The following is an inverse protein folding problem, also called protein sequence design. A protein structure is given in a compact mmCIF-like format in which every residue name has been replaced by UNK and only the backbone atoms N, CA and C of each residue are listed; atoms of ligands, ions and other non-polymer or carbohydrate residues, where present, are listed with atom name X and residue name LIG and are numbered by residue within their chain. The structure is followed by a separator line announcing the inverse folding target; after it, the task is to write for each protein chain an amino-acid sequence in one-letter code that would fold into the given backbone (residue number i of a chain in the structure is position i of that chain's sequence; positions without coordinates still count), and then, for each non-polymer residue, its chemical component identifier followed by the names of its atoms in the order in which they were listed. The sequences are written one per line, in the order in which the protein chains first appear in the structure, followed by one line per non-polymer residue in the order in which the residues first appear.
data_IF_427189746116
#
_entry.id   IF_427189746116
#
_cell.length_a   1.000
_cell.length_b   1.000
_cell.length_c   1.000
_cell.angle_alpha   90.00
_cell.angle_beta   90.00
_cell.angle_gamma   90.00
#
_symmetry.space_group_name_H-M   'P 1'
#
loop_
_entity.id
_entity.type
_entity.pdbx_description
1 polymer ?
#
# COMPACT_ATOMS: atom_id res chain seq x y z
N UNK A 1 -11.25 -3.17 -20.87
CA UNK A 1 -9.37 -3.08 -20.59
C UNK A 1 -9.59 -2.89 -19.03
N UNK A 2 -9.73 -1.71 -18.47
CA UNK A 2 -10.08 -0.87 -17.43
C UNK A 2 -10.91 -1.70 -16.19
N UNK A 3 -11.76 -1.65 -16.35
CA UNK A 3 -12.54 -2.60 -15.75
C UNK A 3 -12.11 -3.94 -15.54
N UNK A 4 -11.40 -4.92 -16.12
CA UNK A 4 -10.76 -6.10 -16.11
C UNK A 4 -9.92 -5.87 -15.55
N UNK A 5 -9.22 -4.77 -15.17
CA UNK A 5 -7.74 -4.67 -14.78
C UNK A 5 -8.25 -4.53 -12.97
N UNK A 6 -9.07 -3.73 -13.31
CA UNK A 6 -9.49 -3.36 -11.43
C UNK A 6 -10.23 -4.70 -10.77
N UNK A 7 -10.99 -5.77 -11.79
CA UNK A 7 -11.23 -7.04 -11.24
C UNK A 7 -10.04 -7.74 -11.20
N UNK A 8 -9.05 -8.19 -11.46
CA UNK A 8 -8.27 -9.02 -11.38
C UNK A 8 -7.26 -7.90 -10.15
N UNK A 9 -6.87 -6.76 -9.97
CA UNK A 9 -6.62 -6.52 -8.73
C UNK A 9 -7.41 -6.28 -7.48
N UNK A 10 -8.23 -6.84 -7.82
CA UNK A 10 -9.27 -6.92 -6.71
C UNK A 10 -9.32 -8.15 -5.99
N UNK A 11 -9.39 -9.31 -7.12
CA UNK A 11 -9.08 -10.77 -6.67
C UNK A 11 -7.37 -11.06 -6.08
N UNK A 12 -6.61 -9.93 -6.82
CA UNK A 12 -5.07 -10.06 -6.15
C UNK A 12 -4.46 -10.02 -4.84
N UNK A 13 -5.49 -8.59 -4.41
CA UNK A 13 -5.89 -7.94 -2.79
C UNK A 13 -5.86 -8.88 -2.64
N UNK A 14 -7.41 -9.40 -2.36
CA UNK A 14 -8.08 -10.54 -1.60
C UNK A 14 -7.45 -12.14 -1.58
N UNK A 15 -6.66 -12.33 -2.14
CA UNK A 15 -5.79 -13.29 -2.27
C UNK A 15 -4.54 -13.15 -1.24
N UNK A 16 -3.75 -12.19 -1.70
CA UNK A 16 -2.51 -11.69 -0.55
C UNK A 16 -3.28 -11.52 0.73
N UNK A 17 -4.13 -11.14 1.10
CA UNK A 17 -4.89 -10.79 2.18
C UNK A 17 -5.22 -12.17 3.16
N UNK A 18 -5.92 -13.02 2.46
CA UNK A 18 -6.13 -14.59 3.10
C UNK A 18 -4.72 -14.81 3.10
N UNK A 19 -3.51 -15.07 2.54
CA UNK A 19 -2.42 -15.63 2.10
C UNK A 19 -1.92 -15.01 3.69
N UNK A 20 -1.40 -13.94 3.82
CA UNK A 20 -1.06 -12.94 5.18
C UNK A 20 -1.89 -13.39 6.46
N UNK A 21 -3.36 -13.58 6.48
CA UNK A 21 -4.31 -14.07 7.53
C UNK A 21 -3.72 -15.29 7.99
N UNK A 22 -3.44 -16.24 6.91
CA UNK A 22 -3.57 -17.57 6.97
C UNK A 22 -2.22 -18.39 8.30
N UNK A 23 -1.34 -16.80 8.24
CA UNK A 23 0.61 -17.35 9.16
C UNK A 23 0.07 -15.81 10.17
N UNK A 24 -0.73 -15.01 10.67
CA UNK A 24 -0.45 -14.15 11.07
C UNK A 24 -0.33 -14.32 12.84
N UNK A 25 -0.91 -15.23 13.37
CA UNK A 25 0.00 -15.79 14.73
C UNK A 25 1.08 -15.83 15.01
N UNK A 26 1.52 -16.67 14.08
CA UNK A 26 2.91 -17.02 14.07
C UNK A 26 4.18 -16.45 13.08
N UNK A 27 3.48 -14.97 13.07
CA UNK A 27 4.73 -14.69 12.44
C UNK A 27 5.42 -13.32 13.23
N UNK A 28 6.43 -12.90 12.55
CA UNK A 28 7.01 -11.92 13.26
C UNK A 28 5.85 -9.92 13.52
N UNK A 29 6.61 -9.20 13.69
CA UNK A 29 5.42 -7.95 14.14
C UNK A 29 5.35 -7.27 12.92
N UNK A 30 6.77 -7.16 11.90
CA UNK A 30 6.48 -6.46 10.78
C UNK A 30 5.32 -6.83 9.65
N UNK A 31 5.18 -8.60 9.86
CA UNK A 31 4.38 -9.25 9.40
C UNK A 31 2.74 -8.78 9.67
N UNK A 32 2.55 -8.77 10.74
CA UNK A 32 1.25 -8.71 11.16
C UNK A 32 0.70 -7.26 11.03
N UNK A 33 1.89 -6.27 11.39
CA UNK A 33 1.46 -4.68 10.44
C UNK A 33 1.26 -4.92 8.74
N UNK A 34 1.99 -5.30 8.46
CA UNK A 34 1.91 -5.69 6.87
C UNK A 34 0.68 -6.38 6.69
N UNK A 35 -0.40 -7.29 7.15
CA UNK A 35 -1.56 -7.79 7.30
C UNK A 35 -2.67 -6.71 7.46
N UNK A 36 -2.76 -6.12 8.78
CA UNK A 36 -3.65 -4.50 8.84
C UNK A 36 -3.27 -3.75 7.56
N UNK A 37 -1.78 -3.92 7.13
CA UNK A 37 -2.58 -3.12 6.28
C UNK A 37 -3.00 -3.44 5.14
N UNK A 38 -2.88 -4.30 4.52
CA UNK A 38 -3.69 -5.21 3.34
C UNK A 38 -5.38 -5.07 3.80
N UNK A 39 -5.68 -5.75 4.78
CA UNK A 39 -7.02 -5.37 5.63
C UNK A 39 -7.76 -3.86 5.26
N UNK A 40 -6.39 -2.94 5.69
CA UNK A 40 -7.33 -1.52 5.47
C UNK A 40 -7.68 -1.07 4.26
N UNK A 41 -6.55 -1.57 2.73
CA UNK A 41 -6.88 -1.33 1.84
C UNK A 41 -8.16 -2.21 1.72
N UNK A 42 -8.51 -3.44 1.69
CA UNK A 42 -9.44 -4.33 1.07
C UNK A 42 -10.75 -3.65 1.63
N UNK A 43 -11.02 -3.50 2.67
CA UNK A 43 -12.16 -2.28 3.40
C UNK A 43 -12.16 -1.14 2.73
N UNK A 44 -11.02 -0.33 2.48
CA UNK A 44 -11.25 1.08 1.73
C UNK A 44 -12.05 0.49 0.22
N UNK A 45 -11.17 -0.41 -0.27
CA UNK A 45 -11.78 -1.21 -1.49
C UNK A 45 -13.55 -1.33 -1.84
N UNK A 46 -13.51 -2.22 -0.61
CA UNK A 46 -15.66 -2.61 -0.32
C UNK A 46 -16.15 -1.04 -0.18
N UNK A 47 -15.45 -0.83 0.66
CA UNK A 47 -16.73 0.48 1.08
C UNK A 47 -16.69 1.41 -0.23
N UNK A 48 -15.47 1.76 -0.98
CA UNK A 48 -15.50 2.35 -2.04
C UNK A 48 -16.15 1.68 -3.59
N UNK A 49 -16.34 0.41 -3.46
CA UNK A 49 -17.63 0.30 -4.11
C UNK A 49 -18.67 0.03 -4.48
N UNK A 50 -19.51 -0.20 -2.82
CA UNK A 50 -20.78 0.10 -2.38
C UNK A 50 -20.92 1.48 -2.68
N UNK A 51 -20.30 2.26 -2.14
CA UNK A 51 -20.31 4.09 -2.01
C UNK A 51 -20.67 4.44 -3.95
N UNK A 52 -20.13 3.84 -4.72
CA UNK A 52 -20.13 4.10 -5.98
C UNK A 52 -21.62 3.23 -6.48
N UNK A 53 -22.26 2.40 -6.02
CA UNK A 53 -23.25 1.77 -6.10
C UNK A 53 -24.33 2.70 -5.68
N UNK A 54 -24.22 2.81 -4.54
CA UNK A 54 -25.81 3.54 -3.65
C UNK A 54 -25.76 4.79 -4.05
N UNK A 55 -23.99 5.75 -4.14
CA UNK A 55 -24.72 7.37 -3.99
C UNK A 55 -23.61 8.06 -5.24
N UNK A 56 -23.20 7.20 -5.97
CA UNK A 56 -22.52 7.77 -7.21
C UNK A 56 -21.08 8.16 -7.60
N UNK A 57 -20.54 8.56 -6.17
CA UNK A 57 -18.72 8.85 -5.41
C UNK A 57 -18.76 8.36 -4.28
N UNK A 58 -17.45 8.16 -4.38
CA UNK A 58 -15.96 7.21 -3.63
C UNK A 58 -15.05 8.39 -3.83
N UNK A 59 -15.18 9.59 -4.13
CA UNK A 59 -13.62 10.19 -4.16
C UNK A 59 -13.11 9.84 -2.73
N UNK A 60 -13.91 11.22 -1.94
CA UNK A 60 -13.75 11.17 -0.38
C UNK A 60 -12.85 9.32 0.08
N UNK A 61 -12.97 8.64 0.05
CA UNK A 61 -12.54 7.34 0.26
C UNK A 61 -10.93 7.08 -0.19
N UNK A 62 -10.21 8.00 -1.16
CA UNK A 62 -9.23 8.01 -1.52
C UNK A 62 -8.24 8.52 -0.29
N UNK A 63 -8.98 9.78 0.34
CA UNK A 63 -7.84 10.11 1.61
C UNK A 63 -7.71 9.21 2.66
N UNK A 64 -8.59 8.09 2.88
CA UNK A 64 -8.60 6.95 4.11
C UNK A 64 -7.77 5.76 2.85
N UNK A 65 -7.68 5.98 1.48
CA UNK A 65 -6.84 5.03 0.77
C UNK A 65 -5.39 5.65 1.53
N UNK A 66 -4.89 6.93 0.96
CA UNK A 66 -3.33 7.41 1.17
C UNK A 66 -2.99 7.58 2.63
N UNK A 67 -3.88 8.05 3.14
CA UNK A 67 -3.42 8.58 4.61
C UNK A 67 -3.90 6.94 5.24
N UNK A 68 -3.81 6.09 5.18
CA UNK A 68 -3.81 4.99 5.78
C UNK A 68 -2.95 4.26 5.40
N UNK A 69 -2.67 4.15 4.13
CA UNK A 69 -1.58 3.34 3.60
C UNK A 69 -0.28 4.12 3.82
N UNK A 70 -0.50 5.45 4.28
CA UNK A 70 0.94 6.29 4.43
C UNK A 70 0.91 5.86 6.18
N UNK A 71 -0.04 5.67 7.00
CA UNK A 71 -0.02 5.33 8.76
C UNK A 71 0.90 4.03 8.91
N UNK A 72 0.49 3.19 8.10
CA UNK A 72 0.08 1.70 8.19
C UNK A 72 1.79 1.10 7.30
N UNK A 73 1.68 1.73 6.39
CA UNK A 73 3.20 1.53 5.60
C UNK A 73 4.58 2.01 6.79
N UNK A 74 4.33 3.13 7.60
CA UNK A 74 5.34 3.81 8.20
C UNK A 74 5.32 3.51 9.51
N UNK A 75 4.49 2.38 10.23
CA UNK A 75 4.70 1.69 10.88
C UNK A 75 5.48 0.06 10.76
N UNK A 76 4.97 -0.46 9.71
CA UNK A 76 5.67 -1.45 8.81
C UNK A 76 7.06 -1.07 8.93
N UNK A 77 7.75 -0.21 8.50
CA UNK A 77 9.10 -0.29 8.27
C UNK A 77 9.95 0.33 9.75
N UNK A 78 9.51 1.12 10.34
CA UNK A 78 9.50 1.49 11.55
C UNK A 78 9.80 0.06 12.16
N UNK A 79 8.90 -0.98 12.21
CA UNK A 79 8.85 -2.16 12.48
C UNK A 79 10.03 -2.87 12.33
N UNK A 80 10.72 -2.38 11.08
CA UNK A 80 11.96 -3.34 10.69
C UNK A 80 12.89 -2.49 11.01
N UNK A 81 13.51 -1.54 11.15
CA UNK A 81 14.35 -1.26 11.29
C UNK A 81 15.00 -1.03 12.60
N UNK A 82 16.15 -1.48 12.89
CA UNK A 82 16.75 -2.24 13.94
C UNK A 82 17.88 -0.65 14.46
N UNK A 83 17.89 0.36 13.78
CA UNK A 83 18.79 1.17 14.31
C UNK A 83 17.84 2.32 14.87
N UNK A 84 17.99 2.65 15.92
CA UNK A 84 17.25 3.71 16.59
C UNK A 84 17.08 5.47 16.13
N UNK A 85 17.60 5.69 15.49
CA UNK A 85 17.71 6.97 14.62
C UNK A 85 16.50 6.97 13.69
N UNK A 86 16.33 5.84 13.03
CA UNK A 86 15.72 5.38 11.82
C UNK A 86 14.47 5.33 12.53
N UNK A 87 14.00 4.93 13.55
CA UNK A 87 12.85 4.90 14.30
C UNK A 87 12.43 6.19 14.51
N UNK A 88 13.24 6.82 14.84
CA UNK A 88 12.76 8.09 15.18
C UNK A 88 12.49 9.05 14.00
N UNK A 89 13.64 8.83 13.06
CA UNK A 89 12.89 9.69 12.35
C UNK A 89 11.56 9.03 11.40
N UNK A 90 11.38 7.46 11.37
CA UNK A 90 10.03 7.56 10.78
C UNK A 90 8.87 8.12 11.50
N UNK A 91 9.17 8.58 13.41
CA UNK A 91 7.58 8.89 13.56
C UNK A 91 8.06 10.63 13.23
N UNK A 92 9.46 10.81 13.49
CA UNK A 92 8.68 12.80 12.72
C UNK A 92 8.13 12.86 11.52
N UNK A 93 8.74 11.68 10.27
CA UNK A 93 8.24 11.63 9.45
C UNK A 93 6.76 11.58 9.48
N UNK A 94 6.00 10.84 9.96
CA UNK A 94 4.65 10.37 10.60
C UNK A 94 4.13 11.69 10.89
N UNK A 95 4.33 12.12 12.05
CA UNK A 95 4.28 13.72 12.62
C UNK A 95 3.82 14.68 11.76
N UNK A 96 5.41 14.82 10.87
CA UNK A 96 5.39 16.08 10.04
C UNK A 96 4.40 15.83 8.57
N UNK A 97 4.24 15.00 8.51
CA UNK A 97 3.50 14.09 7.39
C UNK A 97 1.66 14.45 7.56
N UNK A 98 1.53 13.93 8.81
CA UNK A 98 -0.18 13.78 9.25
C UNK A 98 -0.16 15.70 9.51
N UNK A 99 1.03 16.45 10.63
CA UNK A 99 0.53 18.03 10.82
C UNK A 99 0.54 18.16 9.08
N UNK A 100 1.20 18.13 8.14
CA UNK A 100 1.17 19.20 6.59
C UNK A 100 -0.40 18.75 6.13
N UNK A 101 -0.86 17.70 6.20
CA UNK A 101 -2.17 17.15 5.51
C UNK A 101 -3.31 17.85 6.54
N UNK A 102 -2.73 17.87 7.72
CA UNK A 102 -4.14 18.56 8.99
C UNK A 102 -4.28 20.00 8.53
N UNK A 103 -3.11 20.75 8.41
CA UNK A 103 -2.86 22.25 8.25
C UNK A 103 -3.63 22.38 7.18
N UNK A 104 -3.10 21.75 5.90
CA UNK A 104 -4.07 21.83 4.42
C UNK A 104 -5.66 21.80 4.82
N UNK A 105 -6.05 20.41 5.37
CA UNK A 105 -7.65 20.43 5.37
C UNK A 105 -7.79 21.67 6.55
N UNK A 106 -7.36 21.84 7.18
CA UNK A 106 -7.88 23.35 8.10
C UNK A 106 -7.85 24.80 7.52
N UNK A 107 -7.10 24.32 6.48
CA UNK A 107 -6.96 25.32 5.72
C UNK A 107 -8.38 25.58 4.34
N UNK A 108 -8.20 24.75 3.70
CA UNK A 108 -9.11 24.25 2.37
C UNK A 108 -9.98 22.65 3.09
N UNK A 109 -11.05 23.18 3.92
CA UNK A 109 -11.89 21.69 3.98
C UNK A 109 -12.50 21.24 3.07
N UNK A 110 -12.80 22.16 1.91
CA UNK A 110 -13.06 21.74 0.17
C UNK A 110 -12.34 20.47 -0.10
N UNK A 111 -11.23 20.68 0.08
CA UNK A 111 -10.23 19.39 -0.79
C UNK A 111 -10.52 18.34 -0.29
N UNK A 112 -11.17 17.90 0.82
CA UNK A 112 -11.77 16.26 1.37
C UNK A 112 -12.62 15.94 0.38
N UNK A 113 -13.30 17.27 -0.35
CA UNK A 113 -14.49 16.03 -1.45
C UNK A 113 -13.43 16.21 -3.00
N UNK A 114 -12.55 16.55 -2.56
CA UNK A 114 -11.69 16.45 -3.86
C UNK A 114 -10.68 15.96 -4.08
N UNK A 115 -9.80 15.21 -5.26
CA UNK A 115 -8.70 14.87 -5.32
C UNK A 115 -7.92 15.76 -4.87
N UNK A 116 -6.88 15.30 -3.51
CA UNK A 116 -6.04 15.56 -3.14
C UNK A 116 -4.68 15.78 -3.56
N UNK A 117 -4.08 16.60 -4.30
CA UNK A 117 -2.83 15.90 -5.25
C UNK A 117 -1.76 16.43 -4.08
N UNK A 118 -1.84 17.24 -3.02
CA UNK A 118 -0.90 17.78 -2.17
C UNK A 118 -0.41 16.20 -1.08
N UNK A 119 -1.80 15.88 -0.65
CA UNK A 119 -1.61 14.72 0.22
C UNK A 119 -0.92 13.13 -0.38
N UNK A 120 -1.12 13.08 -1.74
CA UNK A 120 -0.79 12.20 -2.45
C UNK A 120 0.39 12.45 -2.63
N UNK A 121 1.26 13.43 -2.93
CA UNK A 121 2.43 13.39 -3.74
C UNK A 121 2.99 13.74 -2.03
N UNK A 122 2.83 14.04 -0.49
CA UNK A 122 3.70 14.07 0.52
C UNK A 122 3.33 12.35 1.41
N UNK A 123 2.29 11.63 1.35
CA UNK A 123 2.24 10.35 1.55
C UNK A 123 2.95 9.51 0.98
N UNK A 124 2.96 9.45 -0.49
CA UNK A 124 3.58 8.71 -1.64
C UNK A 124 4.96 8.63 -1.24
N UNK A 125 5.72 9.92 -1.25
CA UNK A 125 7.27 10.22 -1.19
C UNK A 125 7.61 10.55 0.48
N UNK A 126 6.65 10.36 1.42
CA UNK A 126 7.26 10.40 2.59
C UNK A 126 7.84 8.32 2.83
N UNK A 127 6.44 7.68 2.17
CA UNK A 127 6.68 6.11 2.53
C UNK A 127 8.14 5.67 0.91
N UNK A 128 8.26 6.55 0.60
CA UNK A 128 9.15 6.33 -0.65
C UNK A 128 10.56 6.50 0.11
N UNK A 129 10.95 7.16 0.41
CA UNK A 129 12.08 7.69 1.62
C UNK A 129 12.08 6.46 2.51
N UNK A 130 11.40 5.84 3.40
CA UNK A 130 11.54 5.01 3.99
C UNK A 130 11.52 3.68 3.60
N UNK A 131 11.01 3.45 2.26
CA UNK A 131 11.34 2.16 1.69
C UNK A 131 12.76 2.00 1.44
N UNK A 132 13.04 3.38 0.60
CA UNK A 132 14.71 3.17 0.54
C UNK A 132 15.48 2.96 1.65
N UNK A 133 15.30 3.58 2.50
CA UNK A 133 16.41 3.39 3.83
C UNK A 133 15.95 2.23 4.03
N UNK A 134 15.14 1.23 3.71
CA UNK A 134 14.89 0.01 4.14
C UNK A 134 15.41 -1.52 2.55
N UNK A 135 15.68 -0.62 1.62
CA UNK A 135 16.25 -1.27 0.68
C UNK A 135 17.87 -0.92 0.92
N UNK A 136 18.80 0.09 1.61
CA UNK A 136 19.83 0.14 1.49
C UNK A 136 20.35 -0.50 3.18
N UNK A 137 19.43 -0.55 3.75
CA UNK A 137 20.05 -1.27 5.00
C UNK A 137 20.12 -3.26 4.59
N UNK A 138 19.57 -3.01 3.56
CA UNK A 138 19.53 -4.68 3.58
C UNK A 138 20.71 -4.72 2.39
N UNK A 139 21.88 -4.26 1.90
CA UNK A 139 22.91 -3.96 1.50
C UNK A 139 23.87 -5.03 2.44
N UNK A 140 23.39 -4.98 3.96
CA UNK A 140 24.39 -5.34 4.67
C UNK A 140 23.57 -6.11 5.75
N UNK A 141 22.14 -6.37 5.33
CA UNK A 141 21.63 -7.36 6.22
C UNK A 141 20.90 -8.59 5.48
N UNK A 142 20.24 -9.27 5.98
CA UNK A 142 19.16 -10.02 5.61
C UNK A 142 17.97 -9.57 4.60
N UNK A 143 17.96 -9.94 3.42
CA UNK A 143 16.49 -9.57 2.50
C UNK A 143 15.04 -9.90 3.16
N UNK A 144 14.29 -8.99 4.60
CA UNK A 144 13.23 -8.79 4.60
C UNK A 144 12.17 -8.08 3.78
N UNK A 145 11.42 -8.76 3.17
CA UNK A 145 10.29 -7.98 2.89
C UNK A 145 10.71 -7.25 1.61
N UNK A 146 12.07 -7.96 1.23
CA UNK A 146 12.40 -7.18 -0.02
C UNK A 146 11.38 -6.65 -1.64
N UNK A 147 11.40 -7.91 -2.14
CA UNK A 147 10.03 -7.98 -3.10
C UNK A 147 8.97 -6.75 -2.98
N UNK A 148 8.65 -7.04 -1.80
CA UNK A 148 7.12 -5.85 -1.33
C UNK A 148 7.96 -4.43 -1.32
N UNK A 149 9.07 -4.58 -0.95
CA UNK A 149 9.76 -3.18 -0.80
C UNK A 149 9.65 -2.44 -1.88
N UNK A 150 10.16 -3.52 -3.18
CA UNK A 150 10.29 -2.93 -4.73
C UNK A 150 9.21 -2.34 -4.93
N UNK A 151 8.18 -3.53 -4.68
CA UNK A 151 6.61 -3.36 -5.49
C UNK A 151 6.22 -1.89 -4.74
N UNK A 152 6.34 -1.45 -3.54
CA UNK A 152 5.61 -0.59 -2.90
C UNK A 152 6.39 0.96 -3.33
N UNK A 153 7.54 0.56 -3.56
CA UNK A 153 8.30 2.06 -4.52
C UNK A 153 7.71 2.28 -6.31
N UNK A 154 7.75 1.11 -6.66
CA UNK A 154 7.79 0.80 -7.87
C UNK A 154 6.37 1.49 -8.21
N UNK A 155 5.22 1.09 -7.65
CA UNK A 155 3.72 1.27 -7.53
C UNK A 155 3.55 2.72 -7.14
N UNK A 156 4.15 3.27 -5.94
CA UNK A 156 4.25 4.66 -5.30
C UNK A 156 4.79 5.75 -6.12
N UNK A 157 6.01 5.35 -6.88
CA UNK A 157 6.58 6.50 -7.78
C UNK A 157 5.60 6.48 -8.97
N UNK A 158 5.27 5.74 -9.58
CA UNK A 158 4.83 5.79 -10.68
C UNK A 158 3.07 6.05 -10.51
N UNK A 159 2.36 5.69 -9.59
CA UNK A 159 1.18 6.23 -9.73
C UNK A 159 0.86 7.70 -9.03
N UNK A 160 2.14 7.82 -8.50
CA UNK A 160 2.04 9.78 -7.80
C UNK A 160 2.33 10.49 -9.35
N UNK A 161 3.23 10.17 -10.26
CA UNK A 161 3.63 11.09 -11.65
C UNK A 161 2.35 10.44 -12.11
N UNK A 162 1.56 9.68 -12.54
CA UNK A 162 0.45 9.31 -13.27
C UNK A 162 -0.76 10.19 -12.63
N UNK A 163 -0.61 10.49 -11.56
CA UNK A 163 -1.65 11.01 -10.94
C UNK A 163 -1.54 12.99 -10.84
N UNK A 164 -0.01 13.39 -10.92
CA UNK A 164 0.47 14.73 -11.78
C UNK A 164 0.35 15.04 -12.50
N UNK A 165 0.46 14.02 -13.75
CA UNK A 165 -0.20 14.31 -15.03
C UNK A 165 -1.61 13.95 -15.09
N UNK A 166 -2.15 13.24 -14.73
CA UNK A 166 -3.60 13.12 -15.00
C UNK A 166 -4.51 14.13 -14.98
N UNK A 167 -4.38 15.06 -14.04
CA UNK A 167 -4.92 16.34 -13.95
C UNK A 167 -4.79 17.02 -15.11
N UNK A 168 -3.52 17.12 -15.80
CA UNK A 168 -3.46 17.62 -16.99
C UNK A 168 -4.12 16.85 -18.59
N UNK A 169 -4.25 16.05 -18.25
CA UNK A 169 -5.11 14.92 -19.01
C UNK A 169 -6.48 15.29 -19.25
N UNK A 170 -7.24 15.71 -18.08
CA UNK A 170 -8.25 16.15 -17.60
C UNK A 170 -8.66 17.52 -18.89
N UNK A 171 -7.70 18.15 -18.79
CA UNK A 171 -7.68 19.32 -19.30
C UNK A 171 -7.79 19.19 -20.97
N UNK A 172 -7.20 18.36 -21.16
CA UNK A 172 -6.87 17.70 -23.11
C UNK A 172 -8.26 17.21 -23.55
N UNK A 173 -9.51 17.24 -23.01
CA UNK A 173 -10.61 16.49 -23.77
C UNK A 173 -10.90 14.92 -22.96
N UNK A 174 -11.98 15.00 -23.57
CA UNK A 174 -12.80 13.57 -22.90
C UNK A 174 -12.01 12.62 -23.96
N UNK A 175 -11.70 12.35 -24.66
CA UNK A 175 -11.09 11.51 -25.23
C UNK A 175 -9.94 10.47 -24.80
N UNK A 176 -9.60 11.30 -23.40
CA UNK A 176 -8.01 10.59 -23.03
C UNK A 176 -7.97 10.65 -21.43
N UNK A 177 -9.62 10.62 -21.01
CA UNK A 177 -9.87 10.59 -19.57
C UNK A 177 -9.56 9.59 -18.95
N UNK A 178 -10.19 8.30 -19.48
CA UNK A 178 -9.94 6.88 -18.80
C UNK A 178 -8.12 6.57 -19.12
N UNK A 179 -7.72 7.14 -19.92
CA UNK A 179 -5.95 6.62 -19.73
C UNK A 179 -5.45 6.86 -18.57
N UNK A 180 -5.04 7.55 -17.67
CA UNK A 180 -4.45 7.27 -16.23
C UNK A 180 -4.95 6.35 -15.37
N UNK A 181 -6.25 6.79 -15.34
CA UNK A 181 -7.45 5.35 -14.73
C UNK A 181 -6.98 3.73 -15.32
N UNK A 182 -6.45 3.67 -16.23
CA UNK A 182 -6.31 2.15 -16.92
C UNK A 182 -5.10 1.61 -16.52
N UNK A 183 -3.43 3.01 -16.98
CA UNK A 183 -2.23 2.69 -16.25
C UNK A 183 -2.58 2.19 -14.75
N UNK A 184 -3.31 2.90 -14.08
CA UNK A 184 -2.93 2.93 -12.60
C UNK A 184 -3.89 1.20 -12.53
N UNK A 185 -5.14 1.12 -12.98
CA UNK A 185 -5.14 0.21 -12.32
C UNK A 185 -4.40 -0.97 -13.04
N UNK A 186 -3.04 -1.09 -14.23
CA UNK A 186 -2.04 -1.53 -14.06
C UNK A 186 -1.20 -2.16 -13.12
N UNK A 187 -0.66 -1.06 -12.92
CA UNK A 187 0.78 -0.50 -11.80
C UNK A 187 -0.28 -1.52 -10.57
N UNK A 188 -1.33 -1.01 -9.73
CA UNK A 188 -1.97 -1.99 -8.53
C UNK A 188 -2.07 -3.46 -8.97
N UNK A 189 -1.92 -4.03 -10.29
CA UNK A 189 -1.91 -5.45 -10.53
C UNK A 189 -0.45 -5.76 -10.37
N UNK A 190 0.53 -5.17 -11.06
CA UNK A 190 2.00 -5.52 -10.75
C UNK A 190 2.52 -5.52 -9.58
N UNK A 191 2.01 -4.07 -8.97
CA UNK A 191 2.07 -3.98 -7.09
C UNK A 191 1.80 -5.20 -5.82
N UNK A 192 0.91 -5.78 -6.86
CA UNK A 192 0.01 -7.24 -5.41
C UNK A 192 0.50 -8.14 -6.32
N UNK A 193 1.61 -8.29 -7.08
CA UNK A 193 2.23 -9.62 -7.95
C UNK A 193 3.32 -9.17 -7.13
N UNK A 194 3.69 -8.28 -6.77
CA UNK A 194 5.36 -8.28 -5.95
C UNK A 194 4.85 -8.58 -4.63
N UNK A 195 3.72 -8.23 -3.68
CA UNK A 195 3.32 -8.46 -2.42
C UNK A 195 3.22 -10.17 -2.91
N UNK A 196 2.49 -10.98 -3.35
CA UNK A 196 2.42 -12.30 -3.84
C UNK A 196 3.49 -13.05 -3.62
N UNK A 197 4.73 -12.04 -4.56
CA UNK A 197 6.05 -12.81 -4.44
C UNK A 197 6.96 -13.22 -3.34
N UNK A 198 6.96 -11.83 -2.56
CA UNK A 198 7.33 -11.78 -1.63
C UNK A 198 6.82 -12.71 -0.54
N UNK A 199 5.66 -13.33 -0.66
CA UNK A 199 4.75 -13.78 0.07
C UNK A 199 5.38 -15.38 -0.15
N UNK A 200 5.39 -15.96 -1.16
CA UNK A 200 5.76 -17.35 -2.03
C UNK A 200 7.01 -17.60 -1.52
N UNK A 201 8.24 -16.02 -1.57
CA UNK A 201 9.42 -16.60 -0.80
C UNK A 201 10.18 -16.38 0.11
N UNK A 202 9.31 -15.84 0.99
CA UNK A 202 9.65 -15.10 2.50
C UNK A 202 8.78 -16.47 3.36
N UNK A 203 7.61 -16.89 2.78
CA UNK A 203 6.85 -17.68 3.52
C UNK A 203 6.19 -18.70 3.13
N UNK A 204 6.51 -19.37 1.91
CA UNK A 204 6.22 -20.56 1.39
C UNK A 204 6.48 -21.76 2.18
N UNK A 205 7.72 -21.18 1.77
CA UNK A 205 8.53 -22.87 2.73
C UNK A 205 8.45 -23.51 3.78
N UNK A 206 8.15 -22.48 4.58
CA UNK A 206 8.21 -22.26 6.42
C UNK A 206 6.70 -22.98 6.10
N UNK A 207 5.57 -22.75 5.73
CA UNK A 207 4.14 -23.25 5.68
C UNK A 207 4.04 -24.46 5.69
N UNK A 208 5.02 -25.48 4.64
CA UNK A 208 5.31 -26.52 4.31
C UNK A 208 5.74 -27.44 6.06
N UNK A 209 6.30 -26.92 5.81
CA UNK A 209 7.17 -27.21 7.42
C UNK A 209 6.33 -27.32 8.48
N UNK A 210 5.44 -26.64 9.06
CA UNK A 210 4.72 -25.89 9.51
C UNK A 210 3.40 -27.04 9.75
N UNK A 211 2.93 -27.76 8.55
CA UNK A 211 2.12 -28.14 8.44
C UNK A 211 2.41 -30.19 8.61
N UNK A 212 3.41 -30.46 8.28
CA UNK A 212 4.21 -31.57 8.64
C UNK A 212 4.56 -32.19 9.69
N UNK A 213 4.51 -30.61 10.66
CA UNK A 213 5.03 -30.80 12.24
C UNK A 213 3.80 -31.71 12.95
N UNK A 214 2.49 -30.86 12.08
CA UNK A 214 1.28 -31.23 12.92
C UNK A 214 0.57 -32.32 12.33
N UNK A 215 1.00 -33.48 11.99
CA UNK A 215 0.49 -34.42 11.25
C UNK A 215 1.85 -35.81 11.77
N UNK A 216 2.06 -35.63 12.63
CA UNK A 216 2.80 -36.74 13.19
C UNK A 216 2.26 -37.06 14.69
N UNK A 217 1.46 -37.92 14.55
CA UNK A 217 1.24 -38.75 16.23
C UNK A 217 2.17 -38.75 17.21
N UNK A 218 2.70 -38.07 18.25
CA UNK A 218 3.20 -38.63 19.31
C UNK A 218 3.06 -40.15 19.33
N UNK A 219 3.59 -41.07 19.63
CA UNK A 219 4.10 -42.56 19.42
C UNK A 219 4.03 -43.10 21.05
#
# INVERSE_FOLDING_TARGET
MYTTFVNISYVLLFLNFILYVMRFYKNSKPYKIFTYYLFLIITVQVIAHICTEVYGDNLFLSHFYFVGQFIFLNFFYKSIYKLDWQKKMANSLLLGGLTVIGVQYLIDPAAFFKFNKLEIVVTSFLIVILAVIHLYNMLSEKKEFYYATIGIIFYLFSSTILFLVGNLMEMLGDKYHFFPWTINAFLVILYHLFILYEWKISFYKTAISSGIDATEPVS
#
